data_IF_885473001925
#
_entry.id   IF_885473001925
#
_cell.length_a   1.000
_cell.length_b   1.000
_cell.length_c   1.000
_cell.angle_alpha   90.00
_cell.angle_beta   90.00
_cell.angle_gamma   90.00
#
_symmetry.space_group_name_H-M   'P 1'
#
loop_
_entity.id
_entity.type
_entity.pdbx_description
1 polymer ?
#
# COMPACT_ATOMS: atom_id res chain seq x y z
N UNK A 1 -20.41 15.24 -1.34
CA UNK A 1 -19.30 14.53 -1.30
C UNK A 1 -18.28 14.82 -2.09
N UNK A 2 -17.37 14.65 -1.58
CA UNK A 2 -15.99 15.08 -2.09
C UNK A 2 -15.34 14.65 -3.24
N UNK A 3 -14.89 14.93 -4.44
CA UNK A 3 -14.74 14.06 -5.56
C UNK A 3 -13.32 13.51 -5.10
N UNK A 4 -13.19 12.38 -6.21
CA UNK A 4 -11.33 11.58 -5.97
C UNK A 4 -10.63 12.78 -6.56
N UNK A 5 -10.60 13.75 -6.84
CA UNK A 5 -9.83 15.20 -6.97
C UNK A 5 -9.45 15.96 -6.30
N UNK A 6 -10.77 15.95 -5.28
CA UNK A 6 -10.66 16.66 -4.15
C UNK A 6 -10.23 15.94 -3.09
N UNK A 7 -10.03 14.63 -2.60
CA UNK A 7 -9.57 14.04 -2.25
C UNK A 7 -8.15 13.58 -2.11
N UNK A 8 -7.90 13.69 -3.62
CA UNK A 8 -6.37 13.36 -3.73
C UNK A 8 -5.36 14.37 -3.35
N UNK A 9 -6.02 16.17 -3.59
CA UNK A 9 -5.62 16.93 -3.26
C UNK A 9 -5.67 17.60 -1.80
N UNK A 10 -6.23 16.66 -1.10
CA UNK A 10 -6.17 16.70 0.76
C UNK A 10 -5.20 15.47 0.98
N UNK A 11 -4.50 14.62 0.21
CA UNK A 11 -3.78 13.54 0.80
C UNK A 11 -2.41 14.49 0.38
N UNK A 12 -2.24 14.94 -1.10
CA UNK A 12 -0.96 15.67 -1.59
C UNK A 12 -0.78 16.63 -0.31
N UNK A 13 -1.55 17.64 0.50
CA UNK A 13 -1.93 18.73 1.02
C UNK A 13 -1.09 17.73 2.47
N UNK A 14 -2.15 16.75 2.93
CA UNK A 14 -1.38 15.91 4.12
C UNK A 14 -0.09 16.30 4.04
N UNK A 15 0.25 14.90 2.95
CA UNK A 15 1.92 14.57 3.15
C UNK A 15 2.69 15.97 3.42
N UNK A 16 2.89 17.02 2.28
CA UNK A 16 3.40 17.53 2.35
C UNK A 16 3.87 18.60 3.58
N UNK A 17 2.30 18.30 4.51
CA UNK A 17 2.51 18.95 6.08
C UNK A 17 3.24 17.69 6.81
N UNK A 18 3.27 16.69 6.57
CA UNK A 18 3.72 15.19 7.43
C UNK A 18 5.21 15.72 7.04
N UNK A 19 5.88 15.70 6.41
CA UNK A 19 7.04 15.41 5.73
C UNK A 19 8.07 16.66 6.27
N UNK A 20 7.36 17.93 6.43
CA UNK A 20 7.85 19.17 7.56
C UNK A 20 7.80 18.81 9.05
N UNK A 21 6.74 18.41 9.71
CA UNK A 21 6.44 18.20 10.52
C UNK A 21 5.95 17.43 10.86
N UNK A 22 6.63 15.99 11.12
CA UNK A 22 6.38 14.55 11.36
C UNK A 22 6.52 14.40 13.10
N UNK A 23 5.04 13.56 13.50
CA UNK A 23 5.14 13.04 14.61
C UNK A 23 5.69 12.33 14.69
N UNK A 24 6.10 12.50 16.39
CA UNK A 24 7.45 10.99 17.04
C UNK A 24 6.67 9.75 16.93
N UNK A 25 5.77 9.36 16.30
CA UNK A 25 5.34 8.06 16.37
C UNK A 25 4.72 7.33 14.99
N UNK A 26 5.51 6.85 14.14
CA UNK A 26 5.61 5.97 12.77
C UNK A 26 3.55 5.82 12.42
N UNK A 27 3.21 5.12 13.44
CA UNK A 27 2.03 4.22 13.01
C UNK A 27 0.98 5.47 13.21
N UNK A 28 1.32 6.58 13.97
CA UNK A 28 0.34 7.68 13.90
C UNK A 28 0.83 8.66 12.62
N UNK A 29 1.84 8.74 12.48
CA UNK A 29 2.16 9.14 10.68
C UNK A 29 1.78 8.50 9.48
N UNK A 30 1.44 7.76 9.20
CA UNK A 30 0.50 7.06 8.33
C UNK A 30 -1.01 6.75 8.38
N UNK A 31 -0.92 6.38 9.37
CA UNK A 31 -2.68 6.39 9.83
C UNK A 31 -3.52 6.90 8.90
N UNK A 32 -3.31 8.48 8.79
CA UNK A 32 -4.41 9.59 8.11
C UNK A 32 -4.01 8.79 6.66
N UNK A 33 -3.03 8.79 6.23
CA UNK A 33 -2.64 8.33 4.86
C UNK A 33 -3.64 7.22 4.34
N UNK A 34 -3.41 6.22 5.11
CA UNK A 34 -4.35 4.89 4.81
C UNK A 34 -5.68 5.41 4.89
N UNK A 35 -6.47 6.03 5.76
CA UNK A 35 -7.56 6.60 5.76
C UNK A 35 -7.92 7.49 3.91
N UNK A 36 -6.81 8.24 4.15
CA UNK A 36 -7.64 8.84 2.15
C UNK A 36 -7.40 8.13 1.20
N UNK A 37 -6.10 7.19 1.51
CA UNK A 37 -6.25 6.46 0.37
C UNK A 37 -7.13 5.73 0.16
N UNK A 38 -8.01 5.02 1.27
CA UNK A 38 -9.08 4.07 1.02
C UNK A 38 -10.17 4.80 0.44
N UNK A 39 -10.56 6.15 1.11
CA UNK A 39 -11.25 6.97 0.41
C UNK A 39 -11.44 6.79 -0.48
N UNK A 40 -10.26 7.11 -1.23
CA UNK A 40 -10.02 7.69 -2.77
C UNK A 40 -10.26 6.26 -3.56
N UNK A 41 -10.10 5.16 -3.28
CA UNK A 41 -10.24 4.04 -4.04
C UNK A 41 -11.36 3.59 -3.86
N UNK A 42 -12.06 4.03 -2.77
CA UNK A 42 -13.59 3.16 -2.16
C UNK A 42 -13.01 1.79 -1.72
N UNK A 43 -12.01 1.50 -0.74
CA UNK A 43 -11.78 0.08 -0.56
C UNK A 43 -12.02 0.51 1.17
N UNK A 44 -11.67 -0.85 1.94
CA UNK A 44 -11.38 -0.43 3.21
C UNK A 44 -9.89 -0.14 4.02
N UNK A 45 -9.77 0.53 5.10
CA UNK A 45 -8.49 0.60 5.42
C UNK A 45 -7.71 -0.41 5.73
N UNK A 46 -8.02 -1.95 5.53
CA UNK A 46 -7.31 -2.50 5.64
C UNK A 46 -6.96 -3.38 4.31
N UNK A 47 -7.47 -3.22 3.01
CA UNK A 47 -7.21 -3.15 1.92
C UNK A 47 -6.38 -2.55 1.13
N UNK A 48 -5.40 -1.53 2.50
CA UNK A 48 -4.32 -0.27 2.04
C UNK A 48 -3.02 -0.92 2.72
N UNK A 49 -1.95 -1.03 1.87
CA UNK A 49 -0.50 -1.20 2.56
C UNK A 49 0.21 -0.51 2.36
N UNK A 50 1.50 -0.08 2.90
CA UNK A 50 2.27 0.87 2.64
C UNK A 50 3.40 -0.06 3.33
N UNK A 51 4.37 0.34 2.40
CA UNK A 51 5.65 -0.80 2.46
C UNK A 51 6.92 0.09 2.52
N UNK A 52 7.74 -0.36 3.40
CA UNK A 52 9.22 0.39 3.17
C UNK A 52 9.90 -0.55 2.97
N UNK A 53 11.11 -0.02 2.14
CA UNK A 53 12.61 -0.84 1.89
C UNK A 53 13.21 -0.95 3.21
N UNK A 54 13.48 -2.13 4.15
CA UNK A 54 14.75 -2.15 4.61
C UNK A 54 15.55 -1.43 4.68
N UNK A 55 16.06 -0.78 6.20
CA UNK A 55 17.72 -0.41 5.95
C UNK A 55 18.86 -0.90 5.26
N UNK A 56 19.02 -2.44 5.56
CA UNK A 56 19.90 -3.33 4.41
C UNK A 56 19.43 -3.16 3.13
N UNK A 57 18.04 -2.47 2.45
CA UNK A 57 17.80 -2.91 1.21
C UNK A 57 17.35 -4.22 0.58
N UNK A 58 17.35 -5.43 1.42
CA UNK A 58 16.90 -6.51 1.41
C UNK A 58 15.51 -6.89 1.18
N UNK A 59 15.07 -6.54 2.27
CA UNK A 59 13.49 -6.60 2.04
C UNK A 59 12.87 -5.48 2.46
N UNK A 60 11.12 -5.76 2.22
CA UNK A 60 10.28 -4.58 2.92
C UNK A 60 9.75 -4.60 4.16
N UNK A 61 9.20 -3.91 4.90
CA UNK A 61 8.49 -4.13 6.04
C UNK A 61 6.93 -3.74 5.65
N UNK A 62 5.83 -3.65 6.36
CA UNK A 62 4.89 -3.07 6.38
C UNK A 62 5.22 -1.98 7.40
N UNK A 63 4.62 -0.61 6.99
CA UNK A 63 4.79 0.62 7.75
C UNK A 63 3.62 1.10 7.81
N UNK A 64 2.22 0.92 7.08
CA UNK A 64 1.12 0.93 7.40
C UNK A 64 0.15 -0.22 6.74
N UNK A 65 -1.19 -0.54 7.37
CA UNK A 65 -1.44 -0.48 8.62
C UNK A 65 -0.97 -0.79 9.56
N UNK A 66 -1.20 -0.51 11.32
CA UNK A 66 -0.30 -1.08 11.58
C UNK A 66 -0.46 -2.35 12.53
N UNK A 67 -1.65 -3.14 12.01
CA UNK A 67 -1.56 -4.46 12.45
C UNK A 67 -0.95 -5.86 11.53
N UNK A 68 -0.64 -4.40 10.25
CA UNK A 68 0.59 -5.56 9.72
C UNK A 68 1.91 -5.44 10.00
N UNK A 69 2.51 -4.05 10.89
CA UNK A 69 3.79 -3.95 11.41
C UNK A 69 4.60 -5.61 11.58
N UNK A 70 3.81 -6.35 12.45
CA UNK A 70 4.40 -7.84 12.98
C UNK A 70 3.61 -8.59 12.44
N UNK A 71 3.96 -8.61 11.30
CA UNK A 71 4.01 -9.79 10.67
C UNK A 71 4.88 -10.37 9.87
N UNK A 72 6.05 -9.63 9.38
CA UNK A 72 7.28 -10.06 9.23
C UNK A 72 7.77 -9.05 7.87
N UNK A 73 9.29 -9.35 7.26
CA UNK A 73 8.58 -8.75 6.17
C UNK A 73 8.72 -9.74 4.88
N UNK A 74 9.13 -9.07 3.70
CA UNK A 74 8.91 -9.47 2.20
C UNK A 74 10.32 -9.86 1.58
N UNK A 75 10.96 -10.96 1.42
CA UNK A 75 12.58 -10.70 1.15
C UNK A 75 12.07 -10.08 -0.27
N UNK A 76 12.95 -9.13 -0.65
CA UNK A 76 13.42 -8.44 -2.28
C UNK A 76 13.62 -10.38 -2.95
N UNK A 77 14.28 -11.14 -2.59
CA UNK A 77 14.54 -12.24 -3.34
C UNK A 77 13.31 -12.92 -3.62
N UNK A 78 11.97 -12.69 -3.30
CA UNK A 78 10.40 -13.49 -2.81
C UNK A 78 10.17 -13.76 -5.17
N UNK A 79 10.17 -14.93 -5.01
CA UNK A 79 9.66 -14.71 -6.29
C UNK A 79 8.32 -14.69 -6.61
N UNK A 80 7.34 -15.10 -5.66
CA UNK A 80 6.15 -15.38 -5.06
C UNK A 80 4.85 -13.55 -4.94
N UNK A 81 5.82 -12.74 -4.14
CA UNK A 81 5.42 -11.63 -3.58
C UNK A 81 5.20 -10.48 -4.85
N UNK A 82 4.14 -10.35 -5.35
CA UNK A 82 3.58 -9.00 -5.87
C UNK A 82 5.01 -7.39 -4.85
N UNK A 83 4.83 -7.70 -4.01
CA UNK A 83 5.37 -6.06 -3.75
C UNK A 83 6.81 -6.68 -3.84
N UNK A 84 7.29 -7.31 -3.65
CA UNK A 84 9.29 -7.60 -4.00
C UNK A 84 9.48 -7.43 -5.57
N UNK A 85 8.35 -7.96 -7.04
CA UNK A 85 7.74 -7.91 -7.87
C UNK A 85 7.91 -6.35 -8.46
N UNK A 86 7.05 -5.94 -7.57
CA UNK A 86 7.31 -4.33 -7.66
C UNK A 86 8.38 -3.33 -7.78
N UNK A 87 9.01 -3.76 -6.43
CA UNK A 87 10.45 -3.26 -5.87
C UNK A 87 11.67 -3.66 -6.89
N UNK A 88 11.37 -4.33 -7.47
CA UNK A 88 12.46 -4.91 -8.70
C UNK A 88 12.43 -4.36 -9.76
N UNK A 89 11.14 -4.33 -10.18
CA UNK A 89 10.58 -3.74 -11.66
C UNK A 89 10.94 -2.35 -11.59
N UNK A 90 10.45 -1.32 -10.76
CA UNK A 90 9.85 -0.09 -10.51
C UNK A 90 9.36 -0.03 -11.03
N UNK A 91 8.16 -0.84 -11.71
CA UNK A 91 6.99 -0.62 -12.60
C UNK A 91 5.50 -0.79 -11.58
N UNK A 92 4.70 0.54 -11.76
CA UNK A 92 2.90 0.01 -11.68
C UNK A 92 2.59 -1.26 -12.01
N UNK A 93 1.40 -1.96 -11.54
CA UNK A 93 1.27 -2.93 -11.59
C UNK A 93 -0.43 -3.18 -11.50
N UNK A 94 -1.37 -3.76 -11.99
CA UNK A 94 -2.66 -3.58 -11.45
C UNK A 94 -2.98 -5.77 -12.03
N UNK A 95 -3.42 -6.14 -11.05
CA UNK A 95 -3.56 -7.94 -10.99
C UNK A 95 -4.82 -8.02 -10.74
N UNK A 96 -6.35 -7.91 -11.44
CA UNK A 96 -7.67 -8.04 -11.35
C UNK A 96 -8.22 -9.44 -11.36
N UNK A 97 -7.14 -10.67 -11.76
CA UNK A 97 -7.14 -11.70 -11.16
C UNK A 97 -6.32 -12.25 -10.08
N UNK A 98 -5.72 -12.14 -8.87
CA UNK A 98 -4.81 -12.01 -8.05
C UNK A 98 -5.19 -13.36 -7.01
N UNK A 99 -6.23 -13.78 -6.81
CA UNK A 99 -6.97 -15.21 -6.69
C UNK A 99 -6.10 -16.25 -7.14
N UNK A 100 -6.31 -16.24 -8.36
CA UNK A 100 -5.39 -16.99 -9.39
C UNK A 100 -3.96 -17.50 -9.69
N UNK A 101 -3.30 -16.27 -8.97
CA UNK A 101 -1.66 -15.96 -9.27
C UNK A 101 -1.48 -16.49 -8.24
N UNK A 102 -0.38 -17.40 -8.46
CA UNK A 102 0.65 -17.48 -6.96
C UNK A 102 1.01 -16.86 -6.47
N UNK A 103 0.92 -16.71 -5.32
CA UNK A 103 1.32 -15.25 -4.65
C UNK A 103 1.71 -15.90 -2.86
N UNK A 104 2.59 -15.34 -2.20
CA UNK A 104 2.74 -15.42 -0.51
C UNK A 104 1.97 -14.47 -0.02
N UNK A 105 1.14 -15.37 0.66
CA UNK A 105 -0.25 -15.15 1.35
C UNK A 105 -0.20 -14.46 2.64
N UNK A 106 1.12 -14.06 2.83
CA UNK A 106 1.29 -12.94 3.98
C UNK A 106 0.44 -11.65 4.45
N UNK A 107 0.03 -11.31 3.69
CA UNK A 107 -0.62 -10.19 3.53
C UNK A 107 -2.43 -10.34 3.52
N UNK A 108 -2.58 -12.03 3.29
CA UNK A 108 -4.07 -12.42 3.57
C UNK A 108 -4.60 -13.06 5.00
N UNK A 109 -3.59 -13.65 5.23
CA UNK A 109 -3.50 -13.87 6.67
C UNK A 109 -3.09 -13.63 7.88
N UNK A 110 -3.77 -12.34 7.76
CA UNK A 110 -3.98 -11.54 9.17
C UNK A 110 -5.20 -11.22 9.64
N UNK A 111 -5.54 -11.81 10.39
CA UNK A 111 -7.04 -11.19 10.88
C UNK A 111 -7.03 -9.94 11.89
N UNK A 112 -8.13 -9.18 11.52
CA UNK A 112 -7.85 -7.72 11.43
C UNK A 112 -8.85 -7.44 12.64
N UNK A 113 -9.55 -8.41 13.13
CA UNK A 113 -10.43 -8.37 14.14
C UNK A 113 -10.39 -10.09 14.92
N UNK A 114 -10.72 -10.36 15.97
CA UNK A 114 -10.96 -11.47 16.51
C UNK A 114 -12.34 -12.40 15.85
N UNK A 115 -13.33 -11.22 14.96
CA UNK A 115 -14.79 -12.00 14.65
C UNK A 115 -14.51 -11.69 13.20
N UNK A 116 -13.49 -11.25 12.33
CA UNK A 116 -13.88 -11.17 10.69
C UNK A 116 -12.69 -12.65 10.13
N UNK A 117 -13.23 -13.37 9.73
CA UNK A 117 -12.48 -13.96 8.57
C UNK A 117 -11.59 -13.37 7.56
N UNK A 118 -10.70 -14.07 7.36
CA UNK A 118 -9.45 -13.45 6.13
C UNK A 118 -9.91 -13.80 5.16
N UNK A 119 -10.90 -12.77 4.43
CA UNK A 119 -11.01 -12.64 3.20
C UNK A 119 -9.78 -12.88 2.34
N UNK A 120 -9.61 -13.24 1.04
CA UNK A 120 -8.70 -13.47 0.21
C UNK A 120 -8.68 -12.34 -0.85
N UNK A 121 -7.84 -11.92 -0.84
CA UNK A 121 -7.18 -10.85 -2.04
C UNK A 121 -7.57 -11.19 -3.54
N UNK A 122 -8.51 -10.90 -3.94
CA UNK A 122 -9.16 -11.15 -5.06
C UNK A 122 -8.37 -10.17 -6.50
N UNK A 123 -8.13 -8.72 -6.06
CA UNK A 123 -7.74 -7.86 -7.00
C UNK A 123 -7.07 -7.06 -6.25
N UNK A 124 -5.71 -6.67 -6.95
CA UNK A 124 -4.87 -5.89 -6.11
C UNK A 124 -4.22 -4.49 -7.21
N UNK A 125 -3.79 -3.87 -7.04
CA UNK A 125 -3.01 -2.74 -7.70
C UNK A 125 -1.81 -2.91 -6.80
N UNK A 126 -0.55 -2.23 -7.03
CA UNK A 126 0.93 -2.04 -6.20
C UNK A 126 1.66 -1.26 -7.13
N UNK A 127 2.22 -0.22 -6.50
CA UNK A 127 3.11 0.85 -6.97
C UNK A 127 4.37 1.25 -6.42
N UNK A 128 5.73 1.57 -7.31
CA UNK A 128 6.63 1.92 -6.24
C UNK A 128 6.61 3.10 -5.21
N UNK A 129 7.37 3.63 -4.45
CA UNK A 129 7.04 5.11 -3.83
C UNK A 129 8.51 5.37 -4.56
N UNK A 130 8.55 6.26 -5.48
CA UNK A 130 9.91 6.85 -5.51
C UNK A 130 10.20 8.47 -5.28
N UNK A 131 11.65 8.46 -4.44
CA UNK A 131 11.99 9.79 -4.64
C UNK A 131 12.90 10.20 -5.80
N UNK A 132 12.52 10.83 -6.29
CA UNK A 132 13.40 10.85 -7.51
C UNK A 132 13.62 9.54 -8.65
N UNK A 133 15.34 9.07 -8.48
CA UNK A 133 15.21 7.52 -9.22
C UNK A 133 15.43 6.81 -8.17
N UNK A 134 15.21 6.96 -6.42
CA UNK A 134 15.93 6.10 -5.64
C UNK A 134 13.96 5.70 -5.18
N UNK A 135 13.99 3.83 -4.95
CA UNK A 135 13.13 3.37 -4.50
C UNK A 135 12.97 3.42 -3.21
N UNK A 136 12.01 3.99 -2.78
CA UNK A 136 11.65 3.93 -0.79
C UNK A 136 10.56 2.91 -0.42
N UNK A 137 9.98 2.30 -1.13
CA UNK A 137 9.14 0.87 -0.76
C UNK A 137 8.10 0.87 -1.83
N UNK A 138 6.78 -0.07 -1.18
CA UNK A 138 5.58 -0.09 -2.24
C UNK A 138 4.47 0.44 -1.41
N UNK A 139 3.32 1.11 -2.68
CA UNK A 139 2.02 0.82 -2.12
C UNK A 139 1.18 0.17 -2.50
N UNK A 140 0.41 -0.49 -2.09
CA UNK A 140 -0.78 -1.49 -2.75
C UNK A 140 -2.09 -1.17 -1.98
N UNK A 141 -3.22 -1.45 -2.89
CA UNK A 141 -4.62 -1.36 -2.77
C UNK A 141 -5.18 -2.39 -3.29
N UNK A 142 -5.83 -3.15 -2.34
CA UNK A 142 -6.64 -4.66 -2.92
C UNK A 142 -7.64 -4.55 -2.81
N UNK A 143 -8.54 -5.13 -3.09
CA UNK A 143 -10.18 -5.85 -2.55
C UNK A 143 -10.06 -7.34 -2.40
N UNK A 144 -11.02 -6.92 -1.57
CA UNK A 144 -10.64 -8.84 -0.37
C UNK A 144 -12.64 -8.87 -0.48
N UNK A 145 -12.65 -10.40 -1.05
CA UNK A 145 -13.94 -10.81 -0.59
C UNK A 145 -13.73 -12.22 -1.04
N UNK A 146 -15.10 -13.06 -0.55
CA UNK A 146 -15.25 -14.74 -1.05
C UNK A 146 -15.06 -14.90 -2.35
N UNK A 147 -15.43 -13.94 -3.10
CA UNK A 147 -15.11 -14.32 -4.51
C UNK A 147 -14.34 -12.92 -5.04
N UNK A 148 -14.78 -13.01 -6.97
CA UNK A 148 -14.31 -11.61 -7.34
C UNK A 148 -15.49 -10.89 -7.57
N UNK A 149 -16.68 -11.15 -7.64
CA UNK A 149 -18.15 -10.27 -7.98
C UNK A 149 -18.40 -9.33 -6.03
N UNK A 150 -17.36 -10.30 -4.94
CA UNK A 150 -17.89 -9.95 -3.73
C UNK A 150 -16.96 -8.85 -3.39
N UNK A 151 -15.88 -9.09 -3.83
CA UNK A 151 -14.80 -7.64 -3.68
C UNK A 151 -14.75 -6.66 -4.38
N UNK A 152 -15.54 -6.63 -5.63
CA UNK A 152 -16.22 -5.38 -6.28
C UNK A 152 -15.43 -4.98 -7.39
N UNK A 153 -15.35 -3.75 -7.73
CA UNK A 153 -15.07 -4.13 -9.29
C UNK A 153 -13.47 -4.11 -9.76
N UNK A 154 -13.41 -4.08 -10.71
CA UNK A 154 -11.67 -4.24 -11.69
C UNK A 154 -11.03 -2.40 -11.17
N UNK A 155 -9.88 -2.81 -11.13
CA UNK A 155 -8.93 -2.03 -10.72
C UNK A 155 -9.03 -1.39 -12.75
N UNK A 156 -8.86 0.17 -12.65
CA UNK A 156 -8.88 0.49 -13.93
C UNK A 156 -7.14 1.03 -13.83
N UNK A 157 -6.85 1.40 -15.08
CA UNK A 157 -5.33 2.43 -15.63
C UNK A 157 -5.98 3.99 -14.66
N UNK A 158 -6.71 4.20 -14.93
CA UNK A 158 -6.69 5.54 -14.34
C UNK A 158 -6.66 5.43 -12.72
N UNK A 159 -7.26 4.67 -12.15
CA UNK A 159 -6.51 4.19 -10.21
C UNK A 159 -5.16 3.95 -10.35
N UNK A 160 -4.76 2.95 -11.24
CA UNK A 160 -3.33 3.00 -11.27
C UNK A 160 -2.77 4.17 -11.58
N UNK A 161 -2.95 4.83 -11.95
CA UNK A 161 -2.11 6.52 -12.57
C UNK A 161 -1.39 7.39 -10.91
N UNK A 162 -3.43 7.19 -10.31
CA UNK A 162 -3.52 7.73 -9.18
C UNK A 162 -2.84 6.86 -7.93
N UNK A 163 -2.86 5.80 -7.93
CA UNK A 163 -1.73 5.29 -6.91
C UNK A 163 -0.41 5.62 -6.90
N UNK A 164 -0.02 5.66 -8.15
CA UNK A 164 1.68 6.04 -8.71
C UNK A 164 1.44 7.84 -8.37
N UNK A 165 0.66 8.51 -8.26
CA UNK A 165 0.87 9.82 -7.86
C UNK A 165 1.13 9.82 -6.59
N UNK A 166 0.01 8.94 -6.12
CA UNK A 166 -0.08 9.12 -4.15
C UNK A 166 0.93 8.49 -3.94
N UNK A 167 1.71 7.73 -4.37
CA UNK A 167 3.11 6.94 -3.76
C UNK A 167 4.20 7.98 -3.63
N UNK A 168 4.03 8.66 -5.26
CA UNK A 168 5.36 10.17 -5.01
C UNK A 168 5.16 10.76 -4.30
N UNK A 169 3.87 11.46 -3.71
CA UNK A 169 3.80 12.51 -3.07
C UNK A 169 4.01 11.81 -1.55
N UNK A 170 3.86 10.40 -1.27
CA UNK A 170 3.87 9.66 0.34
C UNK A 170 5.44 9.52 0.14
N UNK A 171 6.48 9.57 -0.80
CA UNK A 171 8.24 9.40 -0.66
C UNK A 171 8.68 10.23 0.00
N UNK A 172 8.71 11.69 0.60
CA UNK A 172 9.06 12.49 1.50
C UNK A 172 8.67 11.80 3.01
N UNK A 173 7.54 11.06 3.16
CA UNK A 173 6.88 10.56 4.62
C UNK A 173 7.88 9.28 5.18
N UNK A 174 8.00 8.70 4.04
CA UNK A 174 8.62 6.99 3.93
C UNK A 174 10.20 7.27 3.97
N UNK A 175 10.76 8.40 3.60
CA UNK A 175 12.11 9.30 3.94
C UNK A 175 12.26 9.03 5.72
N UNK A 176 11.24 9.21 6.22
CA UNK A 176 11.25 9.41 7.21
C UNK A 176 11.32 8.71 8.47
N UNK A 177 10.48 7.44 7.56
CA UNK A 177 10.01 6.17 8.53
C UNK A 177 11.34 4.84 8.31
N UNK A 178 12.62 5.06 7.20
CA UNK A 178 13.58 4.43 6.68
C UNK A 178 14.67 4.79 7.67
N UNK A 179 14.76 5.83 8.46
CA UNK A 179 15.96 6.67 9.46
C UNK A 179 16.42 5.65 10.52
N UNK A 180 15.68 4.54 10.68
CA UNK A 180 16.42 4.00 12.07
C UNK A 180 16.70 2.80 11.34
#
# INVERSE_FOLDING_TARGET
>A
MATTTDSLTELKKWAAELSRKPPDDEGVRLSRGVELIARIFEVKIHEVAILGLTHDGRSLRFLAPDTLRDVGQIPLSSGSALAARTMRELRPEIVNHFHVTPHASVFEGVPIAEDERAEPIQKIMSAPVMLGSKALGVLQVSRKGKSPVDAGPDFTPLQLRNLKTIGDALAPCLVLCTKE
#
